data_IF_949295015297
#
_entry.id   IF_949295015297
#
_cell.length_a   1.000
_cell.length_b   1.000
_cell.length_c   1.000
_cell.angle_alpha   90.00
_cell.angle_beta   90.00
_cell.angle_gamma   90.00
#
_symmetry.space_group_name_H-M   'P 1'
#
loop_
_entity.id
_entity.type
_entity.pdbx_description
1 polymer ?
#
# COMPACT_ATOMS: atom_id res chain seq x y z
N UNK A 1 21.08 11.68 -9.21
CA UNK A 1 20.23 11.05 -9.85
C UNK A 1 18.96 10.17 -9.24
N UNK A 2 19.34 9.73 -8.19
CA UNK A 2 18.67 8.60 -7.23
C UNK A 2 17.02 9.44 -7.22
N UNK A 3 16.98 10.65 -7.21
CA UNK A 3 15.46 12.12 -7.26
C UNK A 3 14.71 11.22 -8.69
N UNK A 4 15.63 10.99 -9.31
CA UNK A 4 14.68 10.72 -11.06
C UNK A 4 14.31 9.46 -11.42
N UNK A 5 15.37 8.23 -10.09
CA UNK A 5 15.11 6.87 -9.78
C UNK A 5 13.52 6.65 -9.15
N UNK A 6 13.48 7.85 -8.05
CA UNK A 6 12.63 7.80 -6.99
C UNK A 6 11.46 8.30 -7.72
N UNK A 7 11.35 9.33 -7.85
CA UNK A 7 10.35 9.63 -8.82
C UNK A 7 8.79 8.78 -10.19
N UNK A 8 9.38 7.81 -10.75
CA UNK A 8 8.89 6.79 -11.45
C UNK A 8 8.01 6.09 -11.02
N UNK A 9 8.02 5.68 -9.07
CA UNK A 9 6.96 4.46 -8.59
C UNK A 9 5.85 5.72 -8.41
N UNK A 10 5.78 7.02 -8.05
CA UNK A 10 4.76 8.07 -7.67
C UNK A 10 4.14 8.54 -9.06
N UNK A 11 5.06 8.59 -10.37
CA UNK A 11 3.88 8.47 -11.75
C UNK A 11 3.47 7.85 -11.60
N UNK A 12 3.90 6.17 -11.60
CA UNK A 12 2.58 4.94 -11.66
C UNK A 12 1.45 5.35 -10.84
N UNK A 13 1.89 5.95 -9.29
CA UNK A 13 0.85 6.05 -8.62
C UNK A 13 -0.07 6.65 -8.81
N UNK A 14 0.61 7.77 -9.39
CA UNK A 14 -0.59 9.01 -9.40
C UNK A 14 -1.88 8.21 -10.38
N UNK A 15 -0.98 7.31 -11.87
CA UNK A 15 -2.21 6.89 -12.54
C UNK A 15 -2.84 5.84 -12.09
N UNK A 16 -2.19 5.01 -11.57
CA UNK A 16 -3.10 3.93 -10.69
C UNK A 16 -4.09 4.43 -10.20
N UNK A 17 -4.26 5.74 -8.92
CA UNK A 17 -4.83 5.89 -8.37
C UNK A 17 -6.10 6.95 -8.85
N UNK A 18 -5.73 7.49 -9.97
CA UNK A 18 -6.68 7.83 -10.83
C UNK A 18 -7.40 7.19 -11.81
N UNK A 19 -6.83 6.15 -12.06
CA UNK A 19 -7.44 4.75 -13.19
C UNK A 19 -8.28 3.89 -12.15
N UNK A 20 -7.92 3.80 -10.67
CA UNK A 20 -8.71 2.75 -9.83
C UNK A 20 -9.74 3.68 -9.26
N UNK A 21 -9.70 5.07 -8.54
CA UNK A 21 -10.78 5.27 -8.61
C UNK A 21 -12.17 5.57 -9.43
N UNK A 22 -11.49 5.92 -10.78
CA UNK A 22 -13.01 6.25 -12.14
C UNK A 22 -13.55 5.07 -12.43
N UNK A 23 -12.64 4.15 -12.10
CA UNK A 23 -13.27 2.57 -12.54
C UNK A 23 -14.08 1.89 -11.06
N UNK A 24 -13.78 2.58 -10.18
CA UNK A 24 -14.26 1.96 -8.52
C UNK A 24 -15.43 2.59 -8.43
N UNK A 25 -15.68 3.92 -8.82
CA UNK A 25 -17.17 4.38 -9.10
C UNK A 25 -17.97 4.09 -9.87
N UNK A 26 -17.54 3.92 -11.22
CA UNK A 26 -18.18 3.41 -12.21
C UNK A 26 -18.72 1.74 -11.77
N UNK A 27 -17.83 1.10 -11.44
CA UNK A 27 -18.77 0.26 -11.08
C UNK A 27 -19.24 -0.22 -9.63
N UNK A 28 -19.36 0.91 -8.56
CA UNK A 28 -19.76 0.64 -7.32
C UNK A 28 -19.13 -0.32 -6.44
N UNK A 29 -18.43 -1.30 -7.18
CA UNK A 29 -17.09 -2.58 -6.18
C UNK A 29 -16.11 -2.30 -5.40
N UNK A 30 -16.50 -1.19 -4.24
CA UNK A 30 -14.99 -0.34 -4.10
C UNK A 30 -13.84 -1.52 -3.77
N UNK A 31 -14.54 -2.56 -3.18
CA UNK A 31 -13.50 -4.07 -2.57
C UNK A 31 -12.75 -4.14 -3.38
N UNK A 32 -13.59 -4.74 -4.49
CA UNK A 32 -12.15 -5.34 -5.61
C UNK A 32 -11.11 -4.42 -6.05
N UNK A 33 -11.13 -2.78 -6.10
CA UNK A 33 -10.38 -2.22 -6.38
C UNK A 33 -8.99 -1.95 -5.45
N UNK A 34 -9.29 -2.52 -4.14
CA UNK A 34 -8.34 -2.05 -2.95
C UNK A 34 -7.93 -3.16 -2.54
N UNK A 35 -8.22 -4.32 -2.65
CA UNK A 35 -7.02 -5.83 -2.22
C UNK A 35 -6.17 -6.37 -3.21
N UNK A 36 -6.91 -6.42 -4.06
CA UNK A 36 -6.18 -7.25 -5.62
C UNK A 36 -4.63 -5.81 -5.66
N UNK A 37 -5.00 -4.61 -5.53
CA UNK A 37 -3.46 -3.93 -5.56
C UNK A 37 -2.84 -4.04 -4.63
N UNK A 38 -3.14 -4.06 -2.97
CA UNK A 38 -2.16 -4.86 -2.06
C UNK A 38 -1.38 -5.72 -2.08
N UNK A 39 -2.13 -6.74 -2.54
CA UNK A 39 -1.78 -8.12 -2.91
C UNK A 39 -0.56 -7.93 -3.64
N UNK A 40 -0.68 -7.44 -5.27
CA UNK A 40 0.14 -7.56 -6.48
C UNK A 40 1.03 -6.67 -5.41
N UNK A 41 1.31 -5.41 -5.01
CA UNK A 41 2.08 -4.52 -4.08
C UNK A 41 2.91 -5.32 -3.17
N UNK A 42 2.32 -6.55 -2.26
CA UNK A 42 2.76 -6.96 -1.73
C UNK A 42 3.84 -8.17 -2.12
N UNK A 43 3.55 -8.56 -3.35
CA UNK A 43 4.51 -9.75 -4.55
C UNK A 43 5.30 -8.93 -4.84
N UNK A 44 4.88 -7.94 -5.43
CA UNK A 44 6.13 -7.17 -6.06
C UNK A 44 7.07 -6.34 -5.57
N UNK A 45 6.65 -6.43 -3.86
CA UNK A 45 7.69 -5.94 -2.88
C UNK A 45 8.44 -6.88 -2.56
N UNK A 46 7.85 -8.07 -2.06
CA UNK A 46 9.06 -9.40 -1.96
C UNK A 46 9.56 -9.88 -3.03
N UNK A 47 8.88 -9.49 -4.24
CA UNK A 47 9.89 -10.44 -5.14
C UNK A 47 11.07 -9.41 -5.72
N UNK A 48 11.25 -7.87 -5.34
CA UNK A 48 12.04 -6.86 -5.51
C UNK A 48 13.73 -7.37 -4.34
N UNK A 49 12.68 -8.21 -3.27
CA UNK A 49 14.00 -8.42 -2.28
C UNK A 49 14.99 -9.55 -2.74
N UNK A 50 14.10 -11.01 -3.36
CA UNK A 50 14.29 -11.55 -3.57
C UNK A 50 15.33 -11.82 -4.91
N UNK A 51 15.34 -11.03 -5.88
CA UNK A 51 15.97 -10.66 -7.17
C UNK A 51 17.46 -9.94 -6.28
N UNK A 52 17.43 -9.24 -5.18
CA UNK A 52 18.68 -8.07 -4.38
C UNK A 52 19.29 -7.17 -5.31
N UNK A 53 20.10 -7.16 -5.63
CA UNK A 53 20.92 -6.04 -6.28
C UNK A 53 21.52 -7.01 -7.53
N UNK A 54 21.52 -8.32 -7.29
CA UNK A 54 22.33 -8.92 -8.99
C UNK A 54 21.52 -8.28 -10.09
N UNK A 55 20.54 -8.22 -9.61
CA UNK A 55 19.26 -7.99 -11.16
C UNK A 55 18.20 -6.77 -10.48
N UNK A 56 19.21 -5.63 -10.91
CA UNK A 56 18.58 -4.37 -10.32
C UNK A 56 17.58 -3.56 -11.16
N UNK A 57 17.46 -3.61 -12.72
CA UNK A 57 16.46 -3.40 -13.41
C UNK A 57 15.10 -4.01 -12.96
N UNK A 58 15.06 -5.25 -13.25
CA UNK A 58 14.47 -6.16 -12.29
C UNK A 58 13.64 -5.69 -11.10
N UNK A 59 14.78 -5.72 -10.23
CA UNK A 59 14.32 -5.24 -8.54
C UNK A 59 13.56 -3.79 -8.96
N UNK A 60 13.89 -2.96 -9.69
CA UNK A 60 13.61 -1.79 -10.15
C UNK A 60 11.92 -1.67 -10.53
N UNK A 61 11.81 -2.55 -11.31
CA UNK A 61 10.60 -2.58 -12.14
C UNK A 61 9.64 -3.10 -11.17
N UNK A 62 9.94 -4.01 -10.40
CA UNK A 62 9.37 -4.56 -9.30
C UNK A 62 8.73 -3.41 -7.91
N UNK A 63 9.82 -2.67 -7.79
CA UNK A 63 9.33 -1.69 -6.21
C UNK A 63 8.92 -0.62 -7.30
N UNK A 64 8.80 -0.43 -8.86
CA UNK A 64 7.94 0.92 -9.17
C UNK A 64 6.31 0.43 -9.49
N UNK A 65 6.25 -1.03 -9.64
CA UNK A 65 4.73 -1.83 -9.40
C UNK A 65 4.27 -1.67 -7.81
N UNK A 66 5.09 -2.59 -7.22
CA UNK A 66 4.88 -1.88 -5.70
C UNK A 66 4.12 -0.57 -5.10
N UNK A 67 5.03 0.02 -5.43
CA UNK A 67 5.22 1.23 -5.30
C UNK A 67 3.68 2.37 -5.86
N UNK A 68 3.45 2.10 -6.74
CA UNK A 68 2.47 2.07 -7.58
C UNK A 68 0.88 1.55 -6.98
N UNK A 69 1.26 0.29 -6.96
CA UNK A 69 0.03 -0.36 -6.48
C UNK A 69 -0.36 -0.10 -5.00
N UNK A 70 0.48 0.07 -4.25
CA UNK A 70 0.20 0.80 -2.90
C UNK A 70 -0.27 2.20 -2.67
N UNK A 71 -0.32 3.00 -3.86
CA UNK A 71 -0.89 4.31 -3.65
C UNK A 71 -2.51 4.24 -4.58
N UNK A 72 -2.66 3.12 -5.58
CA UNK A 72 -4.07 2.96 -6.26
C UNK A 72 -5.11 2.98 -5.76
N UNK A 73 -5.23 2.32 -4.76
CA UNK A 73 -6.57 1.93 -4.20
C UNK A 73 -6.74 2.90 -3.01
N UNK A 74 -6.13 4.10 -2.85
CA UNK A 74 -6.10 5.29 -2.00
C UNK A 74 -7.55 5.88 -1.98
N UNK A 75 -7.96 6.13 -3.70
CA UNK A 75 -9.40 6.54 -3.34
C UNK A 75 -10.71 5.64 -3.47
N UNK A 76 -10.44 4.76 -3.57
CA UNK A 76 -11.38 3.23 -3.42
C UNK A 76 -11.47 3.68 -1.85
N UNK A 77 -10.26 3.47 -1.20
CA UNK A 77 -10.41 2.91 -0.08
C UNK A 77 -10.83 4.22 1.04
N UNK A 78 -10.80 5.16 0.95
CA UNK A 78 -11.63 6.13 1.96
C UNK A 78 -12.93 6.32 1.47
N UNK A 79 -13.57 6.29 -0.10
CA UNK A 79 -14.51 7.03 -0.49
C UNK A 79 -15.51 5.44 0.41
N UNK A 80 -14.62 3.93 0.42
CA UNK A 80 -15.79 3.20 1.28
C UNK A 80 -16.34 3.54 2.62
N UNK A 81 -15.01 4.00 3.15
CA UNK A 81 -15.51 4.23 4.79
C UNK A 81 -16.53 5.14 4.64
N UNK A 82 -16.48 6.63 3.70
CA UNK A 82 -17.84 7.46 4.11
C UNK A 82 -18.98 6.71 3.26
N UNK A 83 -18.74 5.58 2.99
CA UNK A 83 -20.03 4.67 2.16
C UNK A 83 -20.78 4.08 3.18
N UNK A 84 -19.94 3.22 4.11
CA UNK A 84 -20.11 2.56 5.35
C UNK A 84 -20.53 3.10 6.42
N UNK A 85 -20.37 4.23 6.88
CA UNK A 85 -20.70 5.07 7.75
C UNK A 85 -21.60 5.93 7.93
N UNK A 86 -22.33 6.51 9.15
CA UNK A 86 -23.37 7.15 8.96
C UNK A 86 -22.27 8.35 8.98
N UNK A 87 -22.67 9.91 7.90
CA UNK A 87 -22.38 11.04 7.83
C UNK A 87 -21.92 11.97 8.94
N UNK A 88 -22.48 11.31 9.83
CA UNK A 88 -22.17 12.41 11.36
C UNK A 88 -20.91 11.92 12.14
N UNK A 89 -20.33 10.45 11.68
CA UNK A 89 -19.40 9.53 12.17
C UNK A 89 -17.97 9.52 11.17
N UNK A 90 -18.49 9.83 9.87
CA UNK A 90 -17.72 9.74 9.08
C UNK A 90 -16.23 10.78 8.99
N UNK A 91 -16.61 11.52 9.38
CA UNK A 91 -15.32 12.10 9.91
C UNK A 91 -14.32 12.42 10.61
N UNK A 92 -14.98 11.96 11.91
CA UNK A 92 -14.13 11.12 13.04
C UNK A 92 -13.62 10.06 12.86
N UNK A 93 -13.74 9.04 11.98
CA UNK A 93 -13.67 7.82 11.22
C UNK A 93 -12.47 7.83 10.66
N UNK A 94 -12.75 8.86 9.55
CA UNK A 94 -11.65 9.46 8.61
C UNK A 94 -10.09 10.12 9.59
N UNK A 95 -10.16 10.80 10.43
CA UNK A 95 -9.32 11.57 11.61
C UNK A 95 -8.60 9.92 12.18
N UNK A 96 -9.47 9.10 12.73
CA UNK A 96 -9.03 8.26 13.51
C UNK A 96 -8.01 7.44 12.57
N UNK A 97 -8.33 6.66 11.05
CA UNK A 97 -7.09 6.48 10.07
C UNK A 97 -6.28 6.94 10.37
N UNK A 98 -6.21 8.34 9.94
CA UNK A 98 -4.96 9.08 9.71
C UNK A 98 -4.02 9.45 10.94
N UNK A 99 -4.29 8.93 11.76
CA UNK A 99 -3.50 9.12 13.46
C UNK A 99 -3.56 7.79 13.25
N UNK A 100 -3.76 6.53 13.49
CA UNK A 100 -3.05 5.27 13.47
C UNK A 100 -2.08 5.32 11.87
N UNK A 101 -2.50 5.93 10.99
CA UNK A 101 -1.39 6.28 9.73
C UNK A 101 -0.05 6.39 9.78
N UNK A 102 0.01 7.53 11.12
CA UNK A 102 1.08 8.49 11.36
C UNK A 102 1.46 7.87 12.50
N UNK A 103 1.10 7.31 13.34
CA UNK A 103 1.45 6.49 14.40
C UNK A 103 1.99 5.12 13.71
N UNK A 104 1.28 4.16 12.75
CA UNK A 104 1.98 3.64 11.63
C UNK A 104 3.42 3.52 11.13
N UNK A 105 3.78 5.12 10.97
CA UNK A 105 4.51 5.51 9.81
C UNK A 105 5.75 6.02 11.05
N UNK A 106 5.54 6.01 12.19
CA UNK A 106 6.89 6.51 12.74
C UNK A 106 6.89 4.87 13.58
N UNK A 107 6.23 4.12 13.83
CA UNK A 107 6.37 2.85 14.72
C UNK A 107 7.23 2.00 13.58
N UNK A 108 6.71 2.25 12.62
CA UNK A 108 7.28 1.13 11.39
C UNK A 108 8.62 1.53 10.50
N UNK A 109 9.03 2.67 10.56
CA UNK A 109 10.13 3.44 10.12
C UNK A 109 11.22 3.68 11.65
N UNK A 110 11.11 3.14 12.93
CA UNK A 110 11.52 2.61 14.06
C UNK A 110 11.85 1.60 13.89
N UNK A 111 11.02 0.29 14.07
CA UNK A 111 11.17 -1.00 13.95
C UNK A 111 11.89 -1.56 12.56
N UNK A 112 11.74 -0.81 11.42
CA UNK A 112 13.13 -0.86 10.60
C UNK A 112 14.26 -0.28 10.61
N UNK A 113 14.44 0.73 11.08
CA UNK A 113 15.69 1.43 11.73
C UNK A 113 16.38 0.18 12.78
N UNK A 114 15.70 -0.40 13.81
CA UNK A 114 15.74 -1.57 14.49
C UNK A 114 16.87 -2.42 13.81
N UNK A 115 15.52 -3.15 12.75
CA UNK A 115 15.61 -4.41 12.45
C UNK A 115 16.90 -4.25 11.37
N UNK A 116 17.18 -3.27 10.70
CA UNK A 116 18.49 -3.18 10.30
C UNK A 116 19.44 -3.24 10.73
N UNK A 117 19.53 -2.49 11.60
CA UNK A 117 21.04 -1.97 12.98
C UNK A 117 21.24 -3.22 13.21
N UNK A 118 19.76 -4.25 14.41
CA UNK A 118 20.34 -6.02 14.84
C UNK A 118 20.86 -6.81 13.47
N UNK A 119 19.99 -6.79 12.69
CA UNK A 119 20.48 -7.82 11.96
C UNK A 119 21.21 -7.88 10.75
N UNK A 120 22.17 -5.96 10.45
CA UNK A 120 22.89 -5.94 9.67
C UNK A 120 22.93 -5.70 8.34
N UNK A 121 21.81 -6.12 7.93
CA UNK A 121 21.02 -5.82 6.46
C UNK A 121 19.73 -6.05 6.46
N UNK A 122 19.15 -5.06 5.44
CA UNK A 122 17.67 -4.76 4.80
C UNK A 122 17.03 -5.87 4.59
N UNK A 123 17.15 -7.84 4.93
CA UNK A 123 16.15 -8.39 4.99
C UNK A 123 15.08 -8.70 5.12
N UNK A 124 15.35 -8.73 6.97
CA UNK A 124 13.98 -8.55 7.81
C UNK A 124 13.58 -7.44 8.07
N UNK A 125 13.62 -6.51 7.64
CA UNK A 125 12.76 -5.47 7.32
C UNK A 125 11.63 -4.98 5.72
N UNK A 126 12.68 -5.47 5.10
CA UNK A 126 11.54 -5.96 3.53
C UNK A 126 10.61 -7.56 3.99
N UNK A 127 11.35 -8.49 4.85
CA UNK A 127 10.13 -9.43 4.86
C UNK A 127 9.04 -8.81 5.78
N UNK A 128 9.31 -7.82 6.86
CA UNK A 128 8.44 -7.24 7.54
C UNK A 128 7.24 -6.35 7.38
N UNK A 129 7.93 -5.61 6.34
CA UNK A 129 7.53 -4.38 5.24
C UNK A 129 6.44 -5.29 4.29
N UNK A 130 6.83 -6.39 3.63
CA UNK A 130 6.05 -7.33 2.83
C UNK A 130 4.50 -8.21 3.69
N UNK A 131 5.20 -8.62 4.44
CA UNK A 131 4.13 -9.30 5.71
C UNK A 131 2.87 -8.47 5.62
N UNK A 132 3.67 -7.41 6.09
CA UNK A 132 2.45 -6.16 7.04
C UNK A 132 1.73 -5.96 5.47
N UNK A 133 2.13 -5.47 4.66
CA UNK A 133 1.10 -5.20 3.36
C UNK A 133 0.56 -6.07 2.50
N UNK A 134 0.81 -7.78 2.88
CA UNK A 134 0.20 -8.77 2.34
C UNK A 134 -1.20 -8.83 3.67
N UNK A 135 -0.71 -8.56 5.19
CA UNK A 135 -1.58 -8.64 6.03
C UNK A 135 -3.06 -7.58 5.95
N UNK A 136 -2.19 -6.46 5.40
CA UNK A 136 -3.50 -5.26 4.86
C UNK A 136 -4.37 -5.59 4.36
N UNK A 137 -3.96 -6.44 2.59
CA UNK A 137 -4.24 -6.78 1.84
C UNK A 137 -5.60 -7.95 2.49
N UNK A 138 -4.86 -9.25 3.48
CA UNK A 138 -6.09 -9.81 4.17
C UNK A 138 -7.26 -9.82 4.79
N UNK A 139 -6.78 -8.60 5.57
CA UNK A 139 -7.83 -8.23 6.42
C UNK A 139 -8.91 -7.15 5.66
N UNK A 140 -8.28 -6.44 4.51
CA UNK A 140 -9.15 -5.45 4.08
C UNK A 140 -10.19 -6.96 3.18
N UNK A 141 -9.69 -7.61 2.52
CA UNK A 141 -10.99 -8.93 2.15
C UNK A 141 -11.81 -9.45 3.72
N UNK A 142 -11.10 -9.53 4.57
CA UNK A 142 -12.23 -10.20 5.23
C UNK A 142 -12.95 -9.25 6.20
N UNK A 143 -12.81 -7.76 6.36
CA UNK A 143 -13.20 -6.73 7.31
C UNK A 143 -14.19 -5.75 5.92
N UNK A 144 -13.71 -5.75 4.85
CA UNK A 144 -14.70 -4.86 4.19
C UNK A 144 -15.60 -5.64 3.68
N UNK A 145 -17.07 -5.67 4.08
CA UNK A 145 -18.25 -5.99 3.15
C UNK A 145 -18.84 -5.13 2.37
N UNK A 146 -19.27 -5.40 1.05
CA UNK A 146 -20.26 -4.71 0.21
C UNK A 146 -21.19 -4.22 0.82
N UNK A 147 -21.92 -3.14 0.82
CA UNK A 147 -23.21 -3.06 0.98
C UNK A 147 -24.07 -4.09 -0.08
N UNK A 148 -24.75 -4.78 -0.01
CA UNK A 148 -25.84 -4.91 -0.86
C UNK A 148 -26.66 -3.68 -1.40
#
# INVERSE_FOLDING_TARGET
>A
TTGWLSSVPYLLAIIGMLGASYFSDKKLKRKIFIWPFLLIGSIAFYGSYLLGTDHFWMSFVLLIIAGGAMYAPYGPFFAVITEVLPKNVSAGAVALINSFGALGSFVGAYFVGYLNGTTGGFGASYIFMAGSLFLSAVITMIAVRESK
#
